data_IF_550875081085
#
_entry.id   IF_550875081085
#
_cell.length_a   1.000
_cell.length_b   1.000
_cell.length_c   1.000
_cell.angle_alpha   90.00
_cell.angle_beta   90.00
_cell.angle_gamma   90.00
#
_symmetry.space_group_name_H-M   'P 1'
#
loop_
_entity.id
_entity.type
_entity.pdbx_description
1 polymer ?
#
# COMPACT_ATOMS: atom_id res chain seq x y z
N UNK A 1 -10.43 12.37 3.44
CA UNK A 1 -9.10 12.92 3.26
C UNK A 1 -8.53 12.50 4.63
N UNK A 2 -7.53 11.59 4.96
CA UNK A 2 -6.59 11.66 6.05
C UNK A 2 -5.47 11.20 5.97
N UNK A 3 -4.64 12.31 6.44
CA UNK A 3 -3.02 12.72 6.41
C UNK A 3 -2.48 12.79 4.48
N UNK A 4 -3.00 13.52 4.18
CA UNK A 4 -3.15 13.91 2.57
C UNK A 4 -2.93 13.22 1.65
N UNK A 5 -3.57 12.05 2.21
CA UNK A 5 -3.90 10.93 1.32
C UNK A 5 -5.62 11.32 0.11
N UNK A 6 -5.55 10.77 -0.54
CA UNK A 6 -6.77 11.12 -1.51
C UNK A 6 -6.94 9.13 -2.58
N UNK A 7 -8.27 8.64 -2.55
CA UNK A 7 -8.52 7.62 -2.67
C UNK A 7 -9.78 7.98 -4.34
N UNK A 8 -9.31 8.16 -5.19
CA UNK A 8 -10.32 7.65 -6.42
C UNK A 8 -11.06 7.02 -7.39
N UNK A 9 -11.98 6.54 -7.42
CA UNK A 9 -12.79 4.95 -8.20
C UNK A 9 -13.00 5.86 -9.15
N UNK A 10 -12.38 5.05 -10.44
CA UNK A 10 -12.81 5.28 -11.33
C UNK A 10 -13.44 4.30 -12.01
N UNK A 11 -14.60 4.13 -12.91
CA UNK A 11 -15.48 3.23 -13.32
C UNK A 11 -15.27 3.37 -14.74
N UNK A 12 -15.57 2.08 -15.39
CA UNK A 12 -14.87 2.05 -17.28
C UNK A 12 -16.37 2.31 -17.54
N UNK A 13 -16.80 3.24 -18.65
CA UNK A 13 -17.86 3.25 -19.14
C UNK A 13 -18.24 1.96 -20.18
N UNK A 14 -17.22 1.22 -20.71
CA UNK A 14 -17.20 0.30 -21.78
C UNK A 14 -17.19 -1.01 -21.15
N UNK A 15 -18.59 -1.45 -20.87
CA UNK A 15 -19.01 -2.89 -20.56
C UNK A 15 -18.40 -3.85 -19.95
N UNK A 16 -17.72 -3.87 -19.51
CA UNK A 16 -17.09 -4.63 -17.74
C UNK A 16 -16.86 -3.41 -16.99
N UNK A 17 -17.68 -4.07 -16.08
CA UNK A 17 -18.01 -3.28 -14.62
C UNK A 17 -16.72 -3.28 -13.75
N UNK A 18 -15.41 -3.13 -14.48
CA UNK A 18 -14.07 -3.14 -13.85
C UNK A 18 -13.99 -1.29 -13.34
N UNK A 19 -13.36 -1.77 -11.78
CA UNK A 19 -13.53 -0.74 -11.19
C UNK A 19 -11.82 -0.72 -11.00
N UNK A 20 -11.32 0.81 -11.30
CA UNK A 20 -10.63 1.19 -10.80
C UNK A 20 -10.24 1.67 -9.47
N UNK A 21 -8.93 1.47 -8.75
CA UNK A 21 -9.19 2.26 -7.59
C UNK A 21 -7.21 3.04 -7.43
N UNK A 22 -7.07 4.47 -7.23
CA UNK A 22 -6.36 4.74 -7.48
C UNK A 22 -6.01 5.77 -6.16
N UNK A 23 -4.67 5.91 -5.78
CA UNK A 23 -4.20 6.03 -4.57
C UNK A 23 -2.97 7.17 -4.70
N UNK A 24 -3.59 8.61 -3.92
CA UNK A 24 -2.63 9.51 -4.41
C UNK A 24 -1.85 10.28 -2.69
N UNK A 25 -0.92 10.71 -2.83
CA UNK A 25 -0.34 11.48 -1.48
C UNK A 25 1.17 11.94 -2.20
N UNK A 26 1.22 13.62 -1.83
CA UNK A 26 2.53 14.12 -1.82
C UNK A 26 2.73 14.13 -3.62
N UNK A 27 1.70 14.15 -4.55
CA UNK A 27 1.77 14.18 -5.52
C UNK A 27 2.23 13.02 -6.58
N UNK A 28 2.26 11.21 -6.01
CA UNK A 28 2.55 10.49 -5.90
C UNK A 28 1.46 9.63 -6.33
N UNK A 29 0.84 9.09 -7.81
CA UNK A 29 -0.02 7.99 -7.73
C UNK A 29 0.37 6.71 -7.40
N UNK A 30 -0.66 5.77 -6.56
CA UNK A 30 -0.43 4.61 -6.41
C UNK A 30 -1.48 3.34 -6.57
N UNK A 31 -1.63 2.53 -7.45
CA UNK A 31 -2.06 1.45 -8.33
C UNK A 31 -2.45 0.24 -7.41
N UNK A 32 -2.63 0.26 -5.95
CA UNK A 32 -2.57 -0.81 -5.72
C UNK A 32 -2.26 -0.42 -3.60
N UNK A 33 -3.21 -1.43 -3.33
CA UNK A 33 -2.94 -1.51 -1.74
C UNK A 33 -1.52 -1.51 -1.10
N UNK A 34 -0.96 -3.11 -2.03
CA UNK A 34 0.54 -2.73 -1.86
C UNK A 34 1.07 -1.92 -1.69
N UNK A 35 1.18 -1.04 -2.86
CA UNK A 35 2.35 -0.09 -3.35
C UNK A 35 1.80 0.85 -2.11
N UNK A 36 0.64 1.24 -1.66
CA UNK A 36 0.56 1.84 -0.57
C UNK A 36 1.28 2.02 0.82
N UNK A 37 1.04 0.36 1.01
CA UNK A 37 1.73 -0.53 2.38
C UNK A 37 3.02 -0.07 2.06
N UNK A 38 3.68 -0.40 1.11
CA UNK A 38 4.68 -0.42 0.95
C UNK A 38 5.26 0.75 0.94
N UNK A 39 4.94 1.86 0.90
CA UNK A 39 4.93 3.41 0.94
C UNK A 39 4.85 4.03 2.51
N UNK A 40 3.76 3.73 3.18
CA UNK A 40 3.36 4.10 4.56
C UNK A 40 4.48 3.47 5.58
N UNK A 41 4.72 2.11 5.11
CA UNK A 41 5.73 1.07 6.48
C UNK A 41 7.55 1.58 5.99
N UNK A 42 7.52 2.05 4.84
CA UNK A 42 8.97 2.09 4.11
C UNK A 42 10.07 3.11 5.21
N UNK A 43 9.65 3.61 5.97
CA UNK A 43 10.74 4.31 7.06
C UNK A 43 10.42 3.22 8.55
N UNK A 44 9.91 2.34 8.60
CA UNK A 44 9.73 1.74 9.39
C UNK A 44 10.22 0.13 9.50
N UNK A 45 12.02 0.55 10.02
CA UNK A 45 12.81 -0.83 9.83
C UNK A 45 12.55 -2.18 10.14
N UNK A 46 11.00 -2.22 10.96
CA UNK A 46 10.26 -3.61 11.55
C UNK A 46 9.33 -4.09 10.71
N UNK A 47 9.10 -3.61 9.90
CA UNK A 47 7.86 -3.91 8.83
C UNK A 47 8.12 -4.61 7.54
N UNK A 48 8.00 -5.78 7.71
CA UNK A 48 8.04 -6.10 6.17
C UNK A 48 6.44 -5.86 5.42
N UNK A 49 6.60 -5.92 4.14
CA UNK A 49 4.77 -5.99 3.37
C UNK A 49 5.47 -7.12 2.14
N UNK A 50 4.54 -8.09 3.16
CA UNK A 50 4.44 -9.48 1.76
C UNK A 50 3.57 -9.20 0.36
N UNK A 51 4.38 -9.43 -0.29
CA UNK A 51 4.00 -9.34 -1.64
C UNK A 51 2.90 -9.88 -2.44
N UNK A 52 2.75 -11.14 -1.52
CA UNK A 52 1.78 -11.78 -2.11
C UNK A 52 0.09 -11.95 -1.26
N UNK A 53 0.32 -11.33 -0.11
CA UNK A 53 -0.83 -11.57 0.96
C UNK A 53 -1.13 -9.87 1.17
N UNK A 54 -0.47 -8.98 0.69
CA UNK A 54 -0.02 -7.57 0.79
C UNK A 54 -0.15 -7.18 2.69
N UNK A 55 0.06 -8.49 3.63
CA UNK A 55 0.09 -8.41 4.71
C UNK A 55 1.75 -7.72 5.27
N UNK A 56 1.28 -6.49 6.47
CA UNK A 56 2.60 -6.58 7.06
C UNK A 56 2.88 -7.66 8.13
N UNK A 57 3.93 -7.65 8.22
CA UNK A 57 4.56 -8.66 9.03
C UNK A 57 5.78 -7.89 10.16
N UNK A 58 5.48 -7.46 11.25
CA UNK A 58 6.59 -7.51 12.47
C UNK A 58 8.33 -8.09 11.80
N UNK A 59 8.96 -7.70 11.33
CA UNK A 59 10.37 -8.10 11.63
C UNK A 59 10.59 -8.23 12.63
N UNK A 60 10.42 -9.03 13.57
CA UNK A 60 10.97 -9.06 14.58
C UNK A 60 12.47 -9.43 14.73
N UNK A 61 13.20 -8.66 14.35
CA UNK A 61 14.42 -8.80 14.85
C UNK A 61 14.81 -10.19 15.65
N UNK A 62 15.03 -11.43 15.48
CA UNK A 62 15.77 -12.50 16.21
C UNK A 62 17.05 -12.00 16.43
N UNK A 63 16.63 -11.84 17.82
CA UNK A 63 18.21 -10.92 18.34
C UNK A 63 18.94 -12.84 18.65
N UNK A 64 19.80 -13.24 18.18
CA UNK A 64 20.07 -14.39 18.16
C UNK A 64 21.23 -13.86 19.84
N UNK A 65 20.60 -14.26 20.51
CA UNK A 65 21.12 -14.64 21.86
C UNK A 65 22.04 -15.84 21.82
N UNK A 66 23.35 -15.24 21.51
CA UNK A 66 24.60 -16.08 21.87
C UNK A 66 25.05 -16.09 23.17
#
# INVERSE_FOLDING_TARGET
MQHGWVAEKTQHENGSRAIDMYYYHKSKQYRSNLEVRKYVFKSLLKFEVDQETTEVKDEVISMTTS
#
